data_IF_986592638072
#
_entry.id   IF_986592638072
#
_cell.length_a   1.000
_cell.length_b   1.000
_cell.length_c   1.000
_cell.angle_alpha   90.00
_cell.angle_beta   90.00
_cell.angle_gamma   90.00
#
_symmetry.space_group_name_H-M   'P 1'
#
loop_
_entity.id
_entity.type
_entity.pdbx_description
1 polymer ?
#
# COMPACT_ATOMS: atom_id res chain seq x y z
N UNK A 1 10.21 -19.55 14.12
CA UNK A 1 11.04 -18.25 14.32
C UNK A 1 11.98 -18.48 12.96
N UNK A 2 11.35 -16.99 12.57
CA UNK A 2 12.55 -16.63 11.04
C UNK A 2 11.63 -17.14 10.03
N UNK A 3 10.20 -16.70 9.68
CA UNK A 3 9.87 -16.60 8.25
C UNK A 3 10.42 -15.03 7.73
N UNK A 4 11.70 -14.95 6.90
CA UNK A 4 11.80 -13.80 6.17
C UNK A 4 10.84 -12.92 5.55
N UNK A 5 10.82 -12.07 5.16
CA UNK A 5 10.96 -10.98 4.39
C UNK A 5 10.44 -11.07 3.01
N UNK A 6 9.16 -10.94 2.89
CA UNK A 6 8.09 -10.58 1.44
C UNK A 6 7.84 -9.52 1.41
N UNK A 7 8.38 -8.91 1.44
CA UNK A 7 7.55 -6.76 0.72
C UNK A 7 8.74 -7.36 -0.74
N UNK A 8 8.37 -7.59 -1.41
CA UNK A 8 8.65 -7.99 -2.81
C UNK A 8 10.04 -7.27 -3.17
N UNK A 9 10.58 -8.50 -2.90
CA UNK A 9 12.34 -8.50 -3.83
C UNK A 9 11.88 -8.88 -5.46
N UNK A 10 11.87 -7.73 -6.09
CA UNK A 10 12.47 -8.07 -7.62
C UNK A 10 12.71 -9.78 -7.79
N UNK A 11 13.16 -10.03 -8.37
CA UNK A 11 13.57 -11.66 -8.49
C UNK A 11 14.84 -10.86 -9.45
N UNK A 12 15.94 -11.62 -8.75
CA UNK A 12 17.20 -11.51 -9.33
C UNK A 12 17.31 -12.67 -10.28
N UNK A 13 17.10 -12.93 -11.38
CA UNK A 13 17.55 -14.28 -12.03
C UNK A 13 17.08 -13.46 -13.61
N UNK A 14 18.16 -12.58 -14.11
CA UNK A 14 18.53 -12.79 -15.57
C UNK A 14 19.19 -11.61 -15.64
N UNK A 15 20.53 -11.56 -15.92
CA UNK A 15 21.46 -10.66 -16.85
C UNK A 15 20.58 -9.57 -17.73
N UNK A 16 20.44 -8.53 -17.27
CA UNK A 16 19.77 -7.47 -18.01
C UNK A 16 20.25 -6.30 -17.81
N UNK A 17 20.51 -5.65 -18.09
CA UNK A 17 21.39 -3.77 -17.42
C UNK A 17 20.52 -3.51 -17.04
N UNK A 18 20.77 -2.93 -15.32
CA UNK A 18 19.84 -2.28 -14.42
C UNK A 18 20.06 -0.93 -15.28
N UNK A 19 18.68 -0.54 -16.20
CA UNK A 19 18.42 1.20 -16.63
C UNK A 19 18.55 1.51 -15.29
N UNK A 20 19.92 2.13 -15.56
CA UNK A 20 20.13 3.43 -14.62
C UNK A 20 19.14 4.43 -14.91
N UNK A 21 17.69 4.64 -14.53
CA UNK A 21 16.88 5.87 -14.95
C UNK A 21 17.48 6.96 -15.00
N UNK A 22 17.55 7.68 -15.85
CA UNK A 22 18.72 8.56 -15.93
C UNK A 22 17.35 9.79 -14.99
N UNK A 23 17.54 9.93 -14.01
CA UNK A 23 15.97 10.52 -13.05
C UNK A 23 17.15 12.26 -13.11
N UNK A 24 16.12 13.11 -13.33
CA UNK A 24 16.44 14.43 -13.62
C UNK A 24 17.26 14.88 -11.91
N UNK A 25 18.01 16.09 -11.80
CA UNK A 25 18.49 16.12 -10.25
C UNK A 25 17.50 16.48 -9.64
N UNK A 26 16.11 17.06 -9.96
CA UNK A 26 14.94 17.39 -8.99
C UNK A 26 14.39 16.11 -8.54
N UNK A 27 13.76 14.74 -9.77
CA UNK A 27 13.56 13.66 -9.14
C UNK A 27 14.28 12.87 -7.96
N UNK A 28 15.99 12.86 -8.31
CA UNK A 28 17.09 12.64 -7.38
C UNK A 28 17.11 13.38 -6.09
N UNK A 29 16.66 14.19 -6.23
CA UNK A 29 16.90 14.84 -4.70
C UNK A 29 15.73 14.81 -3.87
N UNK A 30 14.15 14.81 -4.80
CA UNK A 30 13.22 14.02 -3.96
C UNK A 30 13.10 13.20 -3.72
N UNK A 31 13.57 11.90 -4.22
CA UNK A 31 13.84 10.67 -3.39
C UNK A 31 14.71 10.49 -2.84
N UNK A 32 15.82 11.18 -2.77
CA UNK A 32 16.85 11.30 -1.39
C UNK A 32 15.76 12.34 -0.16
N UNK A 33 14.90 13.10 -0.28
CA UNK A 33 13.80 13.71 0.64
C UNK A 33 12.92 12.32 0.85
N UNK A 34 12.10 11.41 0.10
CA UNK A 34 11.08 10.75 0.09
C UNK A 34 11.90 9.85 1.55
N UNK A 35 13.02 9.39 1.25
CA UNK A 35 13.75 7.94 1.76
C UNK A 35 13.74 8.72 3.37
N UNK A 36 13.95 10.04 3.40
CA UNK A 36 14.52 10.51 4.87
C UNK A 36 13.39 11.17 5.79
N UNK A 37 11.97 10.81 5.14
CA UNK A 37 11.02 11.10 5.86
C UNK A 37 9.94 9.90 7.15
N UNK A 38 10.07 10.49 8.20
CA UNK A 38 9.68 9.73 9.18
C UNK A 38 8.86 8.61 8.81
N UNK A 39 7.59 9.05 8.38
CA UNK A 39 6.64 8.56 8.00
C UNK A 39 6.68 7.42 6.95
N UNK A 40 7.62 7.74 6.26
CA UNK A 40 7.92 6.66 4.80
C UNK A 40 8.82 5.00 5.70
N UNK A 41 9.69 5.86 6.52
CA UNK A 41 10.40 5.03 7.48
C UNK A 41 9.69 4.06 8.66
N UNK A 42 8.31 4.97 9.25
CA UNK A 42 7.43 4.72 10.31
C UNK A 42 6.66 3.13 9.28
N UNK A 43 6.66 3.50 8.38
CA UNK A 43 5.49 2.39 6.91
C UNK A 43 6.07 1.49 7.03
N UNK A 44 7.50 1.90 6.76
CA UNK A 44 8.26 0.39 6.36
C UNK A 44 8.02 -0.49 7.48
N UNK A 45 8.52 -0.10 8.51
CA UNK A 45 8.38 -0.72 10.19
C UNK A 45 7.29 -1.53 10.18
N UNK A 46 6.33 -0.49 10.23
CA UNK A 46 4.93 -1.07 10.94
C UNK A 46 4.08 -1.68 9.71
N UNK A 47 5.03 -2.17 8.07
CA UNK A 47 4.56 -3.04 6.95
C UNK A 47 3.24 -2.48 6.49
N UNK A 48 2.86 -1.29 6.41
CA UNK A 48 1.66 -0.14 5.35
C UNK A 48 3.02 0.06 4.44
N UNK A 49 2.01 -0.40 3.41
CA UNK A 49 2.18 -0.46 1.69
C UNK A 49 2.96 1.54 1.28
N UNK A 50 2.17 1.86 2.27
CA UNK A 50 2.71 3.58 1.83
C UNK A 50 2.33 4.79 3.18
N UNK A 51 2.54 5.53 3.72
CA UNK A 51 2.57 6.36 3.97
C UNK A 51 1.53 6.84 4.47
N UNK A 52 0.57 7.05 3.30
CA UNK A 52 -0.58 7.95 3.88
C UNK A 52 -1.47 6.53 4.63
N UNK A 53 -1.07 5.36 4.70
CA UNK A 53 -2.50 4.74 5.48
C UNK A 53 -2.26 5.40 7.07
N UNK A 54 -1.08 6.39 7.95
CA UNK A 54 -1.57 6.98 8.66
C UNK A 54 -2.44 7.58 8.73
N UNK A 55 -3.15 8.61 7.79
CA UNK A 55 -3.90 9.53 7.40
C UNK A 55 -5.79 8.55 7.95
N UNK A 56 -5.30 7.78 7.36
CA UNK A 56 -7.04 6.85 7.30
C UNK A 56 -6.72 5.98 8.89
N UNK A 57 -5.92 5.92 9.62
CA UNK A 57 -5.78 5.77 10.88
C UNK A 57 -5.99 6.66 11.63
N UNK A 58 -5.72 7.87 11.66
CA UNK A 58 -5.81 8.82 12.44
C UNK A 58 -7.71 9.44 12.43
N UNK A 59 -7.99 9.57 11.44
CA UNK A 59 -9.79 9.55 10.66
C UNK A 59 -10.32 8.19 11.59
N UNK A 60 -9.98 7.22 11.27
CA UNK A 60 -10.74 6.46 12.15
C UNK A 60 -11.27 6.28 13.77
N UNK A 61 -9.65 6.72 14.38
CA UNK A 61 -9.33 7.45 15.49
C UNK A 61 -10.17 8.13 16.08
N UNK A 62 -10.31 9.05 15.65
CA UNK A 62 -10.97 9.98 15.62
C UNK A 62 -12.58 10.77 15.06
N UNK A 63 -12.93 9.71 14.19
CA UNK A 63 -14.42 9.83 14.11
C UNK A 63 -15.10 8.85 13.82
N UNK A 64 -14.37 7.83 14.27
CA UNK A 64 -14.39 6.07 14.22
C UNK A 64 -15.76 5.59 12.79
N UNK A 65 -15.08 5.92 12.11
CA UNK A 65 -15.75 6.05 10.77
C UNK A 65 -16.01 4.82 10.19
N UNK A 66 -15.13 3.52 10.73
CA UNK A 66 -15.20 2.47 10.49
C UNK A 66 -15.49 1.66 11.65
N UNK A 67 -16.22 0.74 11.68
CA UNK A 67 -16.93 -0.35 12.86
C UNK A 67 -16.21 -1.83 12.50
N UNK A 68 -16.72 -2.44 13.05
CA UNK A 68 -16.31 -4.28 13.42
C UNK A 68 -17.86 -4.38 12.00
N UNK A 69 -17.59 -5.27 11.45
CA UNK A 69 -18.36 -6.10 10.55
C UNK A 69 -18.69 -5.16 9.30
N UNK A 70 -17.94 -3.65 9.38
CA UNK A 70 -18.23 -2.73 8.23
C UNK A 70 -18.04 -3.10 6.66
N UNK A 71 -18.93 -2.94 5.46
CA UNK A 71 -18.06 -3.21 4.09
C UNK A 71 -17.67 -1.93 3.78
N UNK A 72 -16.30 -2.39 3.52
CA UNK A 72 -15.84 -0.31 3.02
C UNK A 72 -15.39 -1.01 1.34
N UNK A 73 -15.80 0.17 1.22
CA UNK A 73 -15.32 0.51 -0.66
C UNK A 73 -14.20 1.40 -0.65
N UNK A 74 -13.06 1.18 -1.26
CA UNK A 74 -12.22 2.36 -1.44
C UNK A 74 -12.13 2.06 -2.94
N UNK A 75 -12.15 3.21 -3.44
CA UNK A 75 -12.56 4.12 -4.81
C UNK A 75 -11.20 4.54 -5.51
N UNK A 76 -10.24 4.73 -5.20
CA UNK A 76 -9.03 5.03 -5.48
C UNK A 76 -7.87 5.02 -5.17
N UNK A 77 -7.73 3.51 -4.31
CA UNK A 77 -6.30 3.33 -3.86
C UNK A 77 -4.90 2.58 -4.22
N UNK A 78 -4.19 2.94 -5.04
CA UNK A 78 -3.37 2.34 -5.99
C UNK A 78 -2.24 2.91 -5.06
N UNK A 79 -1.76 2.39 -3.57
CA UNK A 79 -1.21 1.37 -3.87
C UNK A 79 -1.76 0.37 -2.79
N UNK A 80 -2.75 0.60 -2.28
CA UNK A 80 -3.97 0.14 -1.41
C UNK A 80 -3.43 0.08 -0.09
N UNK A 81 -2.97 1.27 0.37
CA UNK A 81 -2.80 1.15 1.70
C UNK A 81 -4.09 1.68 2.29
N UNK A 82 -5.07 2.29 1.94
CA UNK A 82 -6.26 2.41 2.53
C UNK A 82 -6.53 1.04 2.89
N UNK A 83 -6.81 0.62 1.86
CA UNK A 83 -7.82 -0.87 2.02
C UNK A 83 -7.19 -1.85 2.96
N UNK A 84 -5.74 -1.42 2.97
CA UNK A 84 -5.17 -2.73 4.35
C UNK A 84 -5.45 -1.55 5.37
N UNK A 85 -5.66 -0.96 5.95
CA UNK A 85 -6.29 -0.44 7.11
C UNK A 85 -7.62 -0.90 7.49
N UNK A 86 -8.44 -0.59 6.11
CA UNK A 86 -10.08 -0.50 6.35
C UNK A 86 -10.08 -2.31 6.73
N UNK A 87 -8.98 -2.97 5.64
CA UNK A 87 -9.47 -4.31 6.23
C UNK A 87 -8.94 -4.71 7.59
N UNK A 88 -7.89 -4.34 8.20
CA UNK A 88 -7.85 -4.64 9.87
C UNK A 88 -8.87 -3.99 10.93
N UNK A 89 -9.40 -2.84 10.46
CA UNK A 89 -10.49 -2.36 11.57
C UNK A 89 -11.76 -2.77 11.05
N UNK A 90 -11.91 -2.95 9.99
CA UNK A 90 -13.27 -3.76 9.68
C UNK A 90 -13.59 -5.28 10.71
N UNK A 91 -12.75 -5.88 10.18
CA UNK A 91 -12.41 -7.04 10.57
C UNK A 91 -14.00 -8.00 9.92
N UNK A 92 -14.21 -7.55 8.70
CA UNK A 92 -15.31 -8.20 7.66
C UNK A 92 -14.77 -8.86 7.15
N UNK A 93 -15.59 -9.34 5.86
CA UNK A 93 -15.29 -10.73 5.12
C UNK A 93 -14.61 -10.10 3.68
N UNK A 94 -14.85 -8.64 3.49
CA UNK A 94 -14.60 -7.98 2.40
C UNK A 94 -14.46 -6.59 2.17
N UNK A 95 -13.45 -5.91 2.03
CA UNK A 95 -12.78 -4.35 1.50
C UNK A 95 -13.00 -4.65 -0.07
N UNK A 96 -13.54 -4.30 -0.62
CA UNK A 96 -13.71 -3.74 -1.91
C UNK A 96 -12.82 -2.49 -2.49
N UNK A 97 -11.49 -2.61 -2.98
CA UNK A 97 -10.39 -1.80 -3.92
C UNK A 97 -11.02 -2.02 -5.30
N UNK A 98 -11.13 -0.98 -5.83
CA UNK A 98 -11.11 -0.14 -7.10
C UNK A 98 -9.91 -0.21 -8.09
N UNK A 99 -8.85 -0.65 -8.39
CA UNK A 99 -7.55 -0.19 -8.91
C UNK A 99 -7.45 -0.79 -9.93
N UNK A 100 -6.91 -0.51 -10.86
CA UNK A 100 -5.97 -1.27 -12.52
C UNK A 100 -5.09 -2.49 -12.16
N UNK A 101 -4.46 -2.43 -10.96
CA UNK A 101 -3.81 -3.31 -10.95
C UNK A 101 -4.37 -4.25 -9.65
N UNK A 102 -4.35 -5.82 -9.99
CA UNK A 102 -4.37 -6.27 -8.90
C UNK A 102 -3.67 -6.79 -7.32
N UNK A 103 -3.93 -6.59 -6.18
CA UNK A 103 -3.12 -6.57 -5.24
C UNK A 103 -3.62 -7.64 -4.90
N UNK A 104 -2.39 -9.04 -4.94
CA UNK A 104 -2.64 -10.00 -4.63
C UNK A 104 -1.93 -11.09 -3.30
N UNK A 105 -2.11 -9.95 -1.78
CA UNK A 105 -1.75 -10.97 -0.93
C UNK A 105 -2.21 -10.48 0.10
N UNK A 106 -3.71 -10.08 -0.08
CA UNK A 106 -4.45 -10.04 1.08
C UNK A 106 -6.44 -10.81 1.03
N UNK A 107 -6.01 -11.80 1.43
CA UNK A 107 -7.64 -13.15 1.27
C UNK A 107 -8.61 -12.04 1.43
N UNK A 108 -8.65 -10.41 2.25
CA UNK A 108 -9.99 -10.02 2.57
C UNK A 108 -10.32 -8.82 1.86
N UNK A 109 -9.25 -8.97 0.53
CA UNK A 109 -9.80 -7.39 -0.04
C UNK A 109 -9.82 -8.25 -1.81
N UNK A 110 -11.18 -7.31 -2.20
CA UNK A 110 -11.38 -7.94 -3.43
C UNK A 110 -10.84 -6.88 -4.31
N UNK A 111 -10.71 -6.85 -5.50
CA UNK A 111 -9.78 -5.96 -6.34
C UNK A 111 -10.93 -6.15 -7.58
N UNK A 112 -11.72 -5.28 -7.73
CA UNK A 112 -12.42 -4.85 -9.21
C UNK A 112 -11.47 -4.34 -10.05
N UNK A 113 -11.08 -5.16 -10.99
CA UNK A 113 -10.51 -3.83 -12.48
C UNK A 113 -11.51 -3.84 -13.42
N UNK A 114 -11.97 -2.60 -13.49
CA UNK A 114 -12.46 -1.91 -14.45
C UNK A 114 -11.47 -2.57 -15.88
N UNK A 115 -13.20 -3.21 -16.88
CA UNK A 115 -12.57 -3.82 -18.26
C UNK A 115 -12.28 -3.38 -19.40
N UNK A 116 -12.59 -1.54 -19.11
CA UNK A 116 -12.74 -0.79 -19.96
C UNK A 116 -12.15 0.60 -19.68
N UNK A 117 -10.67 0.38 -18.79
CA UNK A 117 -9.95 1.81 -18.40
C UNK A 117 -8.51 1.85 -18.78
#
# INVERSE_FOLDING_TARGET
MLKLFKCVYFNFGLIGKLQVVNLSNSSKIWLKRQNKDPFVIKAKHENYRCRSAFKLVEIIEKYKIIREGDFVIDCGGSPGSWAQVAAQYSHSTGVLNVAHRKFSTLKKIWCIKPENC
#
